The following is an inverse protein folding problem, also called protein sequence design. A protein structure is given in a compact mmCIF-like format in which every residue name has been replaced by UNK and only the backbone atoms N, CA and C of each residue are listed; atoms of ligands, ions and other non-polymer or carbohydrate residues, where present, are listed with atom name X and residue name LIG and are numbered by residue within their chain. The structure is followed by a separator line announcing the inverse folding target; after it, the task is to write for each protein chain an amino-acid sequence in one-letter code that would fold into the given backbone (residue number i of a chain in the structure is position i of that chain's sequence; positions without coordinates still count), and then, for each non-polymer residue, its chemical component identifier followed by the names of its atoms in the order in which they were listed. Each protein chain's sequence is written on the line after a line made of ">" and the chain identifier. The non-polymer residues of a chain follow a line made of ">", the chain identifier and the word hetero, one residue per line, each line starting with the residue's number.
data_IF_351098774934
#
_entry.id   IF_351098774934
#
_cell.length_a   1.000
_cell.length_b   1.000
_cell.length_c   1.000
_cell.angle_alpha   90.00
_cell.angle_beta   90.00
_cell.angle_gamma   90.00
#
_symmetry.space_group_name_H-M   'P 1'
#
loop_
_entity.id
_entity.type
_entity.pdbx_description
1 polymer ?
#
# COMPACT_ATOMS: atom_id res chain seq x y z
N UNK A 1 -18.14 -4.17 12.66
CA UNK A 1 -18.49 -5.13 14.13
C UNK A 1 -16.88 -5.52 14.52
N UNK A 2 -16.26 -6.34 13.58
CA UNK A 2 -15.18 -7.07 13.74
C UNK A 2 -13.64 -6.19 14.08
N UNK A 3 -13.46 -5.01 12.98
CA UNK A 3 -12.33 -3.81 13.26
C UNK A 3 -12.29 -3.19 14.80
N UNK A 4 -13.62 -2.78 15.03
CA UNK A 4 -13.31 -2.36 16.04
C UNK A 4 -13.63 -2.97 17.58
N UNK A 5 -13.86 -4.26 17.15
CA UNK A 5 -13.22 -5.27 18.47
C UNK A 5 -11.85 -5.53 18.48
N UNK A 6 -11.37 -5.51 17.39
CA UNK A 6 -9.95 -5.10 17.12
C UNK A 6 -8.85 -3.96 17.24
N UNK A 7 -9.75 -2.79 18.02
CA UNK A 7 -9.08 -1.83 18.12
C UNK A 7 -9.15 -0.92 17.23
N UNK A 8 -9.51 -0.79 15.99
CA UNK A 8 -9.38 0.24 15.10
C UNK A 8 -10.42 1.41 15.62
N UNK A 9 -10.17 2.39 15.24
CA UNK A 9 -10.93 3.75 15.64
C UNK A 9 -11.29 4.67 14.34
N UNK A 10 -12.43 5.74 14.43
CA UNK A 10 -12.35 6.77 13.54
C UNK A 10 -12.39 6.57 11.92
N UNK A 11 -12.82 4.99 11.45
CA UNK A 11 -13.12 4.63 10.38
C UNK A 11 -14.00 5.39 9.52
N UNK A 12 -13.33 5.79 8.22
CA UNK A 12 -13.68 7.00 7.34
C UNK A 12 -13.46 6.15 5.83
N UNK A 13 -14.55 6.66 4.86
CA UNK A 13 -13.99 6.36 3.88
C UNK A 13 -12.51 7.06 2.87
N UNK A 14 -12.06 6.67 2.07
CA UNK A 14 -10.93 7.08 1.73
C UNK A 14 -11.00 6.91 0.16
N UNK A 15 -10.70 6.01 -0.44
CA UNK A 15 -11.03 5.90 -2.19
C UNK A 15 -11.43 4.26 -2.24
N UNK A 16 -11.96 4.40 -3.68
CA UNK A 16 -12.89 3.45 -4.70
C UNK A 16 -11.48 3.20 -5.29
N UNK A 17 -11.17 1.67 -4.79
CA UNK A 17 -10.54 0.79 -6.04
C UNK A 17 -10.56 0.47 -6.57
N UNK A 18 -10.00 -0.22 -7.82
CA UNK A 18 -11.18 -1.49 -8.73
C UNK A 18 -11.12 -2.69 -8.97
N UNK A 19 -11.14 -3.20 -7.24
CA UNK A 19 -11.42 -4.45 -6.93
C UNK A 19 -11.42 -4.56 -5.72
N UNK A 20 -11.97 -2.85 -4.96
CA UNK A 20 -12.49 -2.95 -2.98
C UNK A 20 -12.73 -1.58 -2.97
N UNK A 21 -12.78 -1.59 -1.87
CA UNK A 21 -12.63 0.04 -1.19
C UNK A 21 -11.39 0.49 -0.02
N UNK A 22 -11.40 1.49 0.17
CA UNK A 22 -10.44 2.05 1.00
C UNK A 22 -10.79 2.22 1.90
N UNK A 23 -10.70 2.12 3.48
CA UNK A 23 -11.20 3.51 4.40
C UNK A 23 -9.76 3.79 5.01
N UNK A 24 -9.56 4.58 5.77
CA UNK A 24 -8.52 5.15 6.94
C UNK A 24 -9.12 4.78 8.10
N UNK A 25 -8.30 4.64 9.13
CA UNK A 25 -9.17 4.41 10.67
C UNK A 25 -7.43 4.75 11.67
N UNK A 26 -7.95 4.69 12.89
CA UNK A 26 -6.73 4.88 13.56
C UNK A 26 -6.56 3.70 14.53
N UNK A 27 -5.63 2.77 14.94
CA UNK A 27 -5.37 1.96 15.20
C UNK A 27 -3.48 1.90 16.26
N UNK A 28 -3.27 1.81 17.23
CA UNK A 28 -2.79 2.15 18.73
C UNK A 28 -2.17 3.93 18.46
N UNK A 29 -2.95 4.47 18.39
CA UNK A 29 -2.62 6.21 17.80
C UNK A 29 -2.12 5.94 16.45
N UNK A 30 -2.05 5.53 15.52
CA UNK A 30 -1.12 5.65 14.35
C UNK A 30 -2.75 5.48 13.08
N UNK A 31 -2.24 6.60 11.84
CA UNK A 31 -3.59 6.17 11.36
C UNK A 31 -2.78 4.73 10.23
N UNK A 32 -4.27 4.20 10.08
CA UNK A 32 -4.47 2.90 9.09
C UNK A 32 -4.55 3.10 8.11
N UNK A 33 -4.52 2.16 6.97
CA UNK A 33 -5.05 1.79 5.79
C UNK A 33 -5.88 0.67 6.01
N UNK A 34 -7.35 0.25 5.31
CA UNK A 34 -7.69 -0.16 5.35
C UNK A 34 -8.73 -0.68 4.09
N UNK A 35 -7.91 -2.06 3.47
CA UNK A 35 -8.62 -2.31 2.09
C UNK A 35 -9.29 -3.67 2.42
N UNK A 36 -11.05 -3.24 2.14
CA UNK A 36 -11.92 -4.46 2.00
C UNK A 36 -12.21 -4.79 0.65
N UNK A 37 -12.19 -5.96 0.53
CA UNK A 37 -12.48 -6.52 -1.03
C UNK A 37 -13.69 -6.63 -0.88
N UNK A 38 -13.95 -6.05 -2.40
CA UNK A 38 -15.45 -6.66 -2.96
C UNK A 38 -15.69 -8.58 -3.26
N UNK A 39 -16.81 -8.56 -2.70
CA UNK A 39 -17.09 -9.65 -2.28
C UNK A 39 -17.65 -10.27 -3.32
N UNK A 40 -18.24 -9.71 -4.28
CA UNK A 40 -18.48 -9.79 -5.96
C UNK A 40 -17.60 -9.94 -6.92
N UNK A 41 -16.03 -9.50 -6.81
CA UNK A 41 -14.85 -10.01 -7.49
C UNK A 41 -14.75 -11.44 -7.18
N UNK A 42 -14.34 -11.88 -8.23
CA UNK A 42 -14.51 -13.55 -9.02
C UNK A 42 -12.93 -14.20 -8.23
N UNK A 43 -12.01 -13.37 -8.41
CA UNK A 43 -10.39 -13.25 -7.85
C UNK A 43 -10.07 -13.57 -6.38
N UNK A 44 -9.59 -14.48 -6.01
CA UNK A 44 -9.11 -14.84 -4.58
C UNK A 44 -8.08 -14.29 -4.72
N UNK A 45 -8.17 -12.66 -4.40
CA UNK A 45 -6.82 -11.62 -4.78
C UNK A 45 -6.28 -10.75 -2.93
N UNK A 46 -7.11 -10.81 -2.43
CA UNK A 46 -7.17 -10.67 -1.31
C UNK A 46 -6.08 -11.29 -0.47
N UNK A 47 -6.29 -12.81 -0.55
CA UNK A 47 -5.43 -13.87 0.32
C UNK A 47 -3.63 -13.63 -0.69
N UNK A 48 -4.09 -13.48 -1.86
CA UNK A 48 -2.40 -13.17 -2.44
C UNK A 48 -1.94 -11.59 -2.08
N UNK A 49 -2.67 -10.57 -1.76
CA UNK A 49 -2.52 -9.47 -1.49
C UNK A 49 -1.81 -9.15 0.13
N UNK A 50 -2.44 -10.33 0.56
CA UNK A 50 -1.92 -10.21 2.13
C UNK A 50 -0.77 -11.20 2.13
N UNK A 51 -0.59 -11.98 1.31
CA UNK A 51 0.79 -12.79 0.95
C UNK A 51 1.91 -11.70 0.39
N UNK A 52 1.46 -11.50 -0.21
CA UNK A 52 2.89 -10.66 -1.19
C UNK A 52 3.18 -9.47 -0.59
N UNK A 53 2.09 -8.59 0.50
CA UNK A 53 2.27 -7.35 1.05
C UNK A 53 3.47 -8.12 2.71
N UNK A 54 2.98 -9.36 3.24
CA UNK A 54 3.89 -9.94 4.01
C UNK A 54 5.03 -10.47 3.66
N UNK A 55 5.37 -11.14 2.20
CA UNK A 55 6.70 -11.17 1.98
C UNK A 55 7.65 -10.19 1.50
N UNK A 56 6.95 -8.57 0.90
CA UNK A 56 7.77 -8.00 0.70
C UNK A 56 7.89 -6.68 2.24
N UNK A 57 7.48 -6.83 3.47
CA UNK A 57 7.63 -6.32 4.66
C UNK A 57 9.14 -7.00 5.55
N UNK A 58 9.21 -8.18 5.04
CA UNK A 58 10.29 -8.97 5.29
C UNK A 58 11.51 -7.77 4.90
N UNK A 59 11.45 -7.20 3.59
CA UNK A 59 12.73 -6.74 2.71
C UNK A 59 12.58 -5.15 2.77
N UNK A 60 11.88 -4.56 4.05
CA UNK A 60 11.29 -3.24 4.34
C UNK A 60 10.97 -2.95 3.20
N UNK A 61 10.27 -3.43 2.26
CA UNK A 61 9.41 -2.49 0.78
C UNK A 61 7.97 -2.57 1.18
N UNK A 62 7.62 -1.49 0.98
CA UNK A 62 6.10 -1.15 1.09
C UNK A 62 5.58 -0.62 2.04
N UNK A 63 4.11 -0.78 2.51
CA UNK A 63 3.95 -0.14 3.23
C UNK A 63 3.29 -1.94 4.67
N UNK A 64 3.75 -1.09 5.75
CA UNK A 64 3.91 -2.39 7.07
C UNK A 64 2.32 -2.76 7.36
N UNK A 65 2.29 -4.26 7.52
CA UNK A 65 1.08 -5.48 7.35
C UNK A 65 1.03 -5.25 8.98
N UNK A 66 -0.54 -4.74 9.29
CA UNK A 66 -0.58 -4.51 10.72
C UNK A 66 -1.07 -6.21 10.87
N UNK A 67 -2.16 -6.41 10.77
CA UNK A 67 -3.68 -7.59 10.49
C UNK A 67 -4.28 -7.84 9.37
N UNK A 68 -4.88 -8.77 9.16
CA UNK A 68 -6.17 -9.47 8.44
C UNK A 68 -7.05 -9.72 8.83
N UNK A 69 -8.54 -9.84 8.63
CA UNK A 69 -9.73 -10.42 8.86
C UNK A 69 -10.05 -11.49 7.34
N UNK A 70 -11.06 -12.41 7.13
CA UNK A 70 -11.38 -12.56 6.01
C UNK A 70 -11.27 -11.62 5.08
N UNK A 71 -11.84 -10.88 4.84
CA UNK A 71 -11.59 -9.56 3.28
C UNK A 71 -11.03 -8.45 3.57
N UNK A 72 -10.28 -7.94 4.93
CA UNK A 72 -9.81 -6.92 4.90
C UNK A 72 -8.75 -7.36 5.39
N UNK A 73 -7.83 -6.28 4.60
CA UNK A 73 -6.32 -6.26 5.20
C UNK A 73 -6.12 -4.71 5.85
N UNK A 74 -5.14 -4.69 6.92
CA UNK A 74 -4.96 -3.85 7.55
C UNK A 74 -3.48 -3.18 7.44
N UNK A 75 -2.93 -2.26 7.34
CA UNK A 75 -1.93 -1.53 7.05
C UNK A 75 -1.49 -0.15 7.30
N UNK A 76 -0.02 0.25 7.85
CA UNK A 76 0.30 1.39 7.90
C UNK A 76 -0.43 2.49 6.77
N UNK A 77 -0.45 3.24 7.20
CA UNK A 77 -1.35 4.28 6.22
C UNK A 77 0.39 5.07 5.77
N UNK A 78 0.28 5.03 4.24
CA UNK A 78 1.03 6.15 3.58
C UNK A 78 0.48 7.08 2.93
N UNK A 79 0.65 8.13 4.04
CA UNK A 79 0.66 9.88 3.10
C UNK A 79 2.02 10.04 2.57
N UNK A 80 1.02 10.47 1.10
CA UNK A 80 1.93 10.83 0.26
C UNK A 80 1.24 11.55 -1.27
N UNK A 81 2.59 12.00 -1.74
CA UNK A 81 1.58 12.42 -3.16
C UNK A 81 2.25 11.69 -4.97
N UNK A 82 1.25 11.94 -5.33
CA UNK A 82 2.04 10.97 -6.57
C UNK A 82 3.33 11.52 -6.95
N UNK A 83 4.32 10.82 -7.75
CA UNK A 83 5.30 11.34 -8.20
C UNK A 83 5.12 11.83 -9.01
N UNK A 84 4.44 12.40 -10.07
CA UNK A 84 4.29 13.24 -11.20
C UNK A 84 4.39 14.37 -10.26
N UNK A 85 3.66 15.02 -9.36
CA UNK A 85 3.14 16.11 -8.89
C UNK A 85 4.26 16.14 -7.82
N UNK A 86 4.77 15.42 -7.42
CA UNK A 86 5.80 15.66 -6.72
C UNK A 86 7.06 16.33 -7.15
N UNK A 87 7.34 15.67 -8.35
CA UNK A 87 8.73 16.06 -9.28
C UNK A 87 8.41 17.28 -10.19
N UNK A 88 7.57 18.01 -10.01
CA UNK A 88 7.62 19.63 -10.36
C UNK A 88 7.51 20.23 -9.47
N UNK A 89 7.92 19.67 -8.12
CA UNK A 89 7.63 21.11 -7.23
C UNK A 89 9.34 21.01 -6.45
N UNK A 90 10.13 20.09 -6.89
CA UNK A 90 11.03 19.34 -6.08
C UNK A 90 12.58 19.94 -6.82
N UNK A 91 13.64 19.59 -6.19
CA UNK A 91 15.30 20.05 -6.84
C UNK A 91 15.29 18.84 -7.52
N UNK A 92 16.49 18.80 -8.56
CA UNK A 92 17.03 17.73 -9.23
C UNK A 92 17.92 16.44 -8.21
N UNK A 93 18.17 17.23 -7.10
CA UNK A 93 19.15 16.37 -6.08
C UNK A 93 18.02 15.47 -5.70
N UNK A 94 16.95 16.18 -5.00
CA UNK A 94 15.70 15.35 -4.47
C UNK A 94 15.20 14.32 -4.97
N UNK A 95 14.90 14.66 -6.71
CA UNK A 95 14.39 13.56 -7.85
C UNK A 95 15.33 12.17 -7.93
N UNK A 96 16.81 12.64 -7.53
CA UNK A 96 17.08 11.60 -7.82
C UNK A 96 17.56 11.04 -6.72
N UNK A 97 17.20 11.33 -5.71
CA UNK A 97 17.68 10.50 -4.50
C UNK A 97 16.18 9.55 -4.63
N UNK A 98 15.32 10.30 -4.40
CA UNK A 98 14.29 9.20 -4.80
C UNK A 98 13.63 8.41 -5.96
N UNK A 99 14.73 8.66 -6.80
CA UNK A 99 14.84 7.45 -7.91
C UNK A 99 15.54 6.94 -7.74
N UNK A 100 16.78 6.79 -6.88
CA UNK A 100 17.45 5.58 -6.71
C UNK A 100 16.98 5.31 -5.22
N UNK A 101 16.21 5.32 -4.40
CA UNK A 101 15.75 4.71 -3.63
C UNK A 101 14.83 3.56 -4.45
N UNK A 102 13.76 4.13 -5.21
CA UNK A 102 12.51 3.27 -5.68
C UNK A 102 13.51 2.53 -6.50
N UNK A 103 14.11 2.26 -7.35
CA UNK A 103 15.02 1.61 -8.20
C UNK A 103 15.88 0.56 -7.24
N UNK A 104 16.37 0.85 -5.60
CA UNK A 104 16.30 0.03 -4.68
C UNK A 104 15.22 -1.14 -4.09
N UNK A 105 14.38 -0.46 -3.88
CA UNK A 105 13.36 -1.20 -3.92
C UNK A 105 12.89 -2.25 -4.98
N UNK A 106 12.95 -1.35 -6.13
CA UNK A 106 12.79 -2.32 -6.71
C UNK A 106 13.82 -3.65 -7.10
N UNK A 107 15.10 -2.95 -7.21
CA UNK A 107 15.84 -4.16 -7.24
C UNK A 107 15.66 -5.44 -5.92
N UNK A 108 15.59 -4.74 -5.08
CA UNK A 108 15.06 -6.30 -4.03
C UNK A 108 14.26 -6.40 -4.28
N UNK A 109 12.93 -6.23 -4.98
CA UNK A 109 11.79 -7.24 -5.26
C UNK A 109 12.16 -8.25 -6.57
N UNK A 110 13.02 -7.61 -7.42
CA UNK A 110 13.28 -8.63 -8.70
C UNK A 110 14.60 -9.71 -8.39
N UNK A 111 15.47 -9.52 -7.12
CA UNK A 111 16.12 -10.52 -6.64
C UNK A 111 15.39 -11.45 -6.03
N UNK A 112 13.99 -11.06 -5.63
CA UNK A 112 13.23 -12.19 -4.53
C UNK A 112 12.13 -12.73 -5.58
N UNK A 113 12.18 -12.77 -6.88
CA UNK A 113 11.24 -12.74 -7.60
C UNK A 113 9.87 -12.61 -7.44
N UNK A 114 9.75 -11.30 -7.23
CA UNK A 114 8.31 -10.65 -7.09
C UNK A 114 8.45 -9.94 -8.47
N UNK A 115 7.24 -9.98 -8.89
CA UNK A 115 6.80 -8.78 -9.91
C UNK A 115 6.04 -7.70 -9.10
N UNK A 116 6.16 -6.78 -9.07
CA UNK A 116 5.13 -5.48 -9.13
C UNK A 116 3.91 -5.25 -9.90
N UNK A 117 3.91 -5.98 -11.33
CA UNK A 117 2.82 -5.78 -12.66
C UNK A 117 2.81 -4.40 -12.94
N UNK A 118 3.13 -3.65 -11.97
CA UNK A 118 2.43 -2.18 -12.07
C UNK A 118 3.40 -0.99 -12.32
N UNK A 119 4.81 -1.11 -12.86
CA UNK A 119 5.45 -0.37 -12.69
C UNK A 119 5.85 -0.07 -14.62
N UNK A 120 5.05 -0.60 -15.09
CA UNK A 120 5.31 0.43 -16.65
C UNK A 120 4.18 1.69 -16.93
N UNK A 121 3.51 1.88 -15.82
CA UNK A 121 2.84 3.02 -15.67
C UNK A 121 3.20 4.42 -14.13
N UNK A 122 4.73 4.41 -13.72
CA UNK A 122 5.10 4.34 -12.63
C UNK A 122 4.52 5.98 -11.85
N UNK A 123 3.94 6.87 -12.99
CA UNK A 123 3.53 7.82 -12.59
C UNK A 123 2.31 8.09 -11.71
N UNK A 124 1.26 6.65 -11.99
CA UNK A 124 0.50 6.61 -11.35
C UNK A 124 0.04 5.68 -9.87
N UNK A 125 1.53 5.05 -10.12
CA UNK A 125 1.90 4.04 -8.81
C UNK A 125 3.04 4.04 -8.12
N UNK A 126 3.70 4.91 -8.00
CA UNK A 126 4.04 5.62 -7.08
C UNK A 126 4.23 6.94 -5.96
N UNK A 127 4.22 6.49 -4.98
CA UNK A 127 3.80 7.64 -3.93
C UNK A 127 5.06 8.33 -3.39
N UNK A 128 5.15 9.07 -2.90
CA UNK A 128 6.81 10.03 -2.41
C UNK A 128 6.23 10.75 -0.95
#
# INVERSE_FOLDING_TARGET
>A
MELKKKGVKKISFFSRGKRGYIFTGVFNDKKVGIKVHNPHSEADSIHNEIFIMKKVNKFGVGPKFLFSLKNVVVYEFFEGEKVEDWTYSNAKEDITNMLVECLRQLRTLDINNIDKKEMSHPHKHVIV
#
